data_IF_395743993795
#
_entry.id   IF_395743993795
#
_cell.length_a   1.000
_cell.length_b   1.000
_cell.length_c   1.000
_cell.angle_alpha   90.00
_cell.angle_beta   90.00
_cell.angle_gamma   90.00
#
_symmetry.space_group_name_H-M   'P 1'
#
loop_
_entity.id
_entity.type
_entity.pdbx_description
1 polymer ?
#
# COMPACT_ATOMS: atom_id res chain seq x y z
N UNK A 1 1.68 -17.54 2.49
CA UNK A 1 1.29 -16.73 3.82
C UNK A 1 2.12 -17.75 4.82
N UNK A 2 3.69 -16.66 5.03
CA UNK A 2 4.38 -17.55 5.94
C UNK A 2 3.64 -17.80 7.17
N UNK A 3 4.13 -18.85 8.14
CA UNK A 3 3.54 -19.13 9.35
C UNK A 3 3.87 -17.98 10.10
N UNK A 4 2.83 -17.60 11.05
CA UNK A 4 3.15 -16.12 12.03
C UNK A 4 4.34 -16.80 12.61
N UNK A 5 4.65 -17.78 13.45
CA UNK A 5 5.93 -18.18 13.73
C UNK A 5 7.26 -17.39 12.72
N UNK A 6 7.17 -18.14 11.45
CA UNK A 6 8.00 -17.75 10.95
C UNK A 6 8.51 -16.16 10.60
N UNK A 7 7.34 -14.99 10.40
CA UNK A 7 7.21 -13.97 10.88
C UNK A 7 7.55 -13.40 11.45
N UNK A 8 7.44 -13.90 13.19
CA UNK A 8 7.70 -13.50 14.85
C UNK A 8 9.33 -13.48 14.21
N UNK A 9 9.97 -14.51 14.12
CA UNK A 9 11.67 -14.89 13.96
C UNK A 9 12.09 -13.87 13.24
N UNK A 10 11.65 -14.17 11.82
CA UNK A 10 12.21 -12.77 10.92
C UNK A 10 12.41 -11.78 11.43
N UNK A 11 11.20 -10.86 12.29
CA UNK A 11 11.44 -9.91 13.03
C UNK A 11 11.83 -9.37 14.06
N UNK A 12 11.91 -10.37 14.72
CA UNK A 12 12.87 -10.66 15.94
C UNK A 12 14.55 -10.38 15.27
N UNK A 13 14.85 -11.27 14.78
CA UNK A 13 16.45 -11.25 13.95
C UNK A 13 16.42 -9.95 13.47
N UNK A 14 15.53 -9.09 12.48
CA UNK A 14 15.58 -8.02 11.47
C UNK A 14 16.04 -6.52 12.81
N UNK A 15 14.97 -6.64 13.83
CA UNK A 15 15.10 -5.58 15.23
C UNK A 15 16.09 -5.46 15.82
N UNK A 16 16.53 -7.09 16.09
CA UNK A 16 18.02 -7.11 16.89
C UNK A 16 19.35 -6.54 16.25
N UNK A 17 19.37 -6.90 15.21
CA UNK A 17 20.28 -6.80 14.06
C UNK A 17 20.38 -5.51 13.93
N UNK A 18 19.39 -4.81 13.72
CA UNK A 18 19.43 -3.48 13.34
C UNK A 18 19.86 -2.61 14.53
N UNK A 19 19.19 -3.45 15.87
CA UNK A 19 20.07 -2.64 16.90
C UNK A 19 21.18 -2.86 17.51
N UNK A 20 22.20 -3.47 16.54
CA UNK A 20 23.26 -4.29 16.81
C UNK A 20 23.71 -4.84 18.41
N UNK A 21 21.99 -5.50 19.09
CA UNK A 21 21.90 -6.40 20.22
C UNK A 21 22.66 -7.78 20.01
N UNK A 22 22.88 -8.19 21.01
CA UNK A 22 23.35 -9.80 21.34
C UNK A 22 22.49 -10.65 21.77
N UNK A 23 22.06 -11.68 21.85
CA UNK A 23 20.93 -12.63 22.30
C UNK A 23 20.72 -12.15 23.97
N UNK A 24 22.44 -11.74 24.70
CA UNK A 24 22.83 -12.09 26.00
C UNK A 24 22.01 -10.31 26.68
N UNK A 25 22.12 -9.20 25.56
CA UNK A 25 21.53 -8.14 25.93
C UNK A 25 20.14 -8.16 25.66
N UNK A 26 19.78 -8.63 24.86
CA UNK A 26 18.12 -8.79 24.38
C UNK A 26 17.57 -9.66 26.04
N UNK A 27 18.14 -10.74 26.04
CA UNK A 27 17.78 -11.38 27.60
C UNK A 27 17.47 -10.50 28.49
N UNK A 28 18.56 -9.35 29.04
CA UNK A 28 18.41 -8.68 29.88
C UNK A 28 17.91 -7.63 29.86
N UNK A 29 17.34 -7.48 28.74
CA UNK A 29 16.17 -6.31 28.72
C UNK A 29 14.92 -6.43 28.42
N UNK A 30 14.68 -7.53 28.21
CA UNK A 30 13.28 -8.37 27.87
C UNK A 30 12.77 -9.14 29.03
N UNK A 31 13.64 -9.92 29.60
CA UNK A 31 13.68 -10.80 31.15
C UNK A 31 13.28 -12.29 30.60
N UNK A 32 13.53 -12.46 28.96
CA UNK A 32 13.26 -13.55 28.46
C UNK A 32 14.54 -14.34 28.18
N UNK A 33 14.67 -15.54 28.46
CA UNK A 33 15.95 -16.50 28.67
C UNK A 33 16.56 -16.33 27.18
N UNK A 34 18.12 -16.28 26.92
CA UNK A 34 18.74 -16.70 25.90
C UNK A 34 18.27 -18.17 24.97
N UNK A 35 18.02 -18.86 25.60
CA UNK A 35 17.46 -20.21 24.71
C UNK A 35 16.56 -19.95 24.42
N UNK A 36 15.59 -19.34 24.78
CA UNK A 36 13.92 -18.90 24.61
C UNK A 36 14.07 -18.13 23.22
N UNK A 37 15.13 -17.37 23.19
CA UNK A 37 15.29 -16.13 22.10
C UNK A 37 15.85 -16.67 20.90
N UNK A 38 16.93 -17.54 21.21
CA UNK A 38 17.47 -18.56 20.32
C UNK A 38 16.55 -19.21 19.22
N UNK A 39 15.58 -20.01 20.00
CA UNK A 39 14.61 -20.88 19.29
C UNK A 39 13.74 -20.39 19.04
N UNK A 40 13.18 -19.11 19.35
CA UNK A 40 12.40 -17.76 18.68
C UNK A 40 12.70 -17.81 17.33
N UNK A 41 14.16 -16.91 17.64
CA UNK A 41 14.81 -16.66 16.01
C UNK A 41 14.90 -17.47 14.80
N UNK A 42 15.22 -18.70 15.84
CA UNK A 42 15.46 -20.03 14.40
C UNK A 42 13.75 -20.52 14.10
N UNK A 43 12.75 -19.77 14.48
CA UNK A 43 11.69 -20.51 13.73
C UNK A 43 11.30 -22.17 14.43
N UNK A 44 12.02 -22.28 15.54
CA UNK A 44 11.78 -23.62 16.60
C UNK A 44 10.80 -23.42 17.49
N UNK A 45 10.55 -22.47 17.94
CA UNK A 45 9.53 -22.39 19.39
C UNK A 45 8.20 -21.05 18.94
N UNK A 46 7.00 -21.50 18.95
CA UNK A 46 6.05 -20.32 18.60
C UNK A 46 5.92 -19.15 20.67
N UNK A 47 6.83 -18.65 20.66
CA UNK A 47 6.16 -17.71 22.00
C UNK A 47 5.22 -17.36 22.24
N UNK A 48 4.57 -17.25 23.62
CA UNK A 48 3.40 -16.86 24.08
C UNK A 48 3.20 -15.34 23.36
N UNK A 49 2.04 -14.86 23.72
CA UNK A 49 1.36 -13.28 24.00
C UNK A 49 2.12 -12.77 24.88
N UNK A 50 2.44 -13.28 26.01
CA UNK A 50 3.06 -13.04 26.82
C UNK A 50 4.76 -12.72 26.82
N UNK A 51 5.10 -13.47 26.14
CA UNK A 51 6.25 -13.34 26.01
C UNK A 51 6.88 -12.80 25.20
N UNK A 52 6.05 -12.30 23.97
CA UNK A 52 5.74 -11.14 22.70
C UNK A 52 6.01 -10.13 23.63
N UNK A 53 5.02 -9.95 24.72
CA UNK A 53 4.62 -8.54 25.15
C UNK A 53 5.98 -8.41 26.32
N UNK A 54 6.63 -9.43 26.53
CA UNK A 54 7.74 -8.67 27.48
C UNK A 54 8.37 -8.89 26.40
N UNK A 55 9.01 -9.32 25.10
CA UNK A 55 10.28 -9.08 23.98
C UNK A 55 10.10 -7.55 23.88
N UNK A 56 8.34 -6.96 23.09
CA UNK A 56 8.62 -5.78 23.12
C UNK A 56 8.37 -4.54 24.20
N UNK A 57 8.19 -5.11 24.98
CA UNK A 57 8.26 -3.96 26.34
C UNK A 57 10.02 -4.12 26.56
N UNK A 58 10.73 -4.76 26.61
CA UNK A 58 11.97 -4.65 26.90
C UNK A 58 13.13 -4.40 25.44
N UNK A 59 12.56 -4.47 24.66
CA UNK A 59 13.16 -3.43 23.44
C UNK A 59 12.23 -2.52 22.97
N UNK A 60 11.21 -1.64 23.90
CA UNK A 60 10.36 -0.53 23.79
C UNK A 60 10.01 -0.75 22.21
N UNK A 61 9.18 -0.91 21.24
CA UNK A 61 8.68 -1.21 20.44
C UNK A 61 7.28 -1.83 20.18
N UNK A 62 6.51 -1.62 19.39
CA UNK A 62 5.10 -2.17 19.29
C UNK A 62 5.20 -3.67 18.83
N UNK A 63 4.15 -4.16 19.91
CA UNK A 63 3.65 -5.59 19.80
C UNK A 63 3.55 -5.88 18.33
N UNK A 64 3.04 -5.20 17.49
CA UNK A 64 2.77 -5.33 15.96
C UNK A 64 4.12 -5.34 15.19
N UNK A 65 4.89 -4.49 15.87
CA UNK A 65 6.56 -5.00 14.80
C UNK A 65 6.57 -6.25 14.79
N UNK A 66 6.24 -6.92 15.71
CA UNK A 66 6.72 -8.87 15.34
C UNK A 66 5.67 -9.87 14.80
N UNK A 67 4.68 -8.84 14.42
CA UNK A 67 3.79 -9.78 13.67
C UNK A 67 2.83 -9.16 12.02
N UNK A 68 3.76 -8.00 12.28
CA UNK A 68 3.86 -7.65 10.57
C UNK A 68 4.72 -8.33 9.46
N UNK A 69 4.26 -8.77 8.76
CA UNK A 69 4.71 -9.52 7.14
C UNK A 69 5.62 -8.14 6.62
N UNK A 70 6.72 -8.85 6.40
CA UNK A 70 7.51 -8.37 5.80
C UNK A 70 7.07 -7.62 4.03
N UNK A 71 6.62 -6.61 4.00
CA UNK A 71 6.36 -6.58 2.14
C UNK A 71 8.01 -7.00 1.73
N UNK A 72 8.11 -7.26 0.33
CA UNK A 72 9.55 -6.90 0.13
C UNK A 72 10.06 -5.50 -0.35
N UNK A 73 11.43 -5.53 -0.10
CA UNK A 73 12.16 -4.17 -0.90
C UNK A 73 11.43 -3.65 -2.44
N UNK A 74 11.35 -4.69 -2.87
CA UNK A 74 11.36 -4.40 -4.19
C UNK A 74 10.40 -5.76 -4.69
N UNK A 75 9.13 -4.75 -5.37
CA UNK A 75 7.83 -5.58 -6.14
C UNK A 75 7.81 -5.49 -7.30
N UNK A 76 7.78 -6.19 -8.19
CA UNK A 76 7.16 -5.66 -9.64
C UNK A 76 5.62 -5.94 -9.78
N UNK A 77 5.08 -5.44 -10.18
CA UNK A 77 3.82 -5.58 -10.26
C UNK A 77 3.23 -5.54 -12.25
N UNK A 78 2.68 -6.56 -12.84
CA UNK A 78 2.25 -6.08 -14.07
C UNK A 78 0.50 -6.10 -14.29
N UNK A 79 0.64 -4.96 -15.10
CA UNK A 79 -0.91 -5.33 -15.35
C UNK A 79 -1.86 -7.13 -15.72
N UNK A 80 -0.56 -7.67 -16.45
CA UNK A 80 -1.48 -8.66 -16.99
C UNK A 80 -1.81 -9.90 -16.08
N UNK A 81 -1.38 -9.53 -14.92
CA UNK A 81 -1.77 -10.54 -13.55
C UNK A 81 -2.62 -10.17 -12.69
N UNK A 82 -3.30 -9.00 -13.46
CA UNK A 82 -4.36 -8.41 -12.48
C UNK A 82 -5.96 -8.55 -12.84
N UNK A 83 -6.96 -8.84 -12.07
CA UNK A 83 -8.01 -8.27 -12.58
C UNK A 83 -8.51 -7.12 -12.28
N UNK A 84 -9.13 -6.20 -13.25
CA UNK A 84 -9.46 -5.03 -13.12
C UNK A 84 -11.08 -4.87 -12.36
N UNK A 85 -11.44 -4.37 -11.79
CA UNK A 85 -12.89 -3.80 -10.79
C UNK A 85 -13.51 -3.04 -12.09
N UNK A 86 -14.53 -3.13 -12.57
CA UNK A 86 -15.05 -2.41 -13.42
C UNK A 86 -16.69 -2.20 -12.75
N UNK A 87 -17.12 -0.97 -13.09
CA UNK A 87 -18.26 -0.19 -13.08
C UNK A 87 -19.36 -1.76 -14.46
N UNK A 88 -20.90 -1.25 -13.92
CA UNK A 88 -21.58 -2.13 -14.23
C UNK A 88 -22.04 -2.28 -16.05
N UNK A 89 -21.14 -0.99 -16.47
CA UNK A 89 -21.18 -1.12 -17.59
C UNK A 89 -20.24 -1.72 -18.71
N UNK A 90 -18.81 -1.87 -17.77
CA UNK A 90 -17.52 -2.56 -18.08
C UNK A 90 -17.11 -1.22 -19.30
N UNK A 91 -16.77 0.00 -18.89
CA UNK A 91 -16.40 0.65 -19.42
C UNK A 91 -15.65 1.73 -19.04
N UNK A 92 -15.38 1.30 -17.62
CA UNK A 92 -14.56 2.10 -16.66
C UNK A 92 -13.88 0.73 -15.87
N UNK A 93 -12.37 1.10 -16.24
CA UNK A 93 -11.99 -0.70 -15.30
C UNK A 93 -10.52 0.01 -15.07
N UNK A 94 -10.28 0.19 -13.75
CA UNK A 94 -9.67 0.07 -12.32
C UNK A 94 -8.96 -0.78 -12.23
N UNK A 95 -7.57 -0.94 -12.24
CA UNK A 95 -6.54 -1.80 -11.93
C UNK A 95 -6.04 -1.54 -10.90
N UNK A 96 -5.37 -2.51 -9.21
CA UNK A 96 -4.89 -2.00 -8.39
C UNK A 96 -3.38 -2.54 -8.35
N UNK A 97 -2.39 -1.70 -8.43
CA UNK A 97 -1.07 -2.01 -8.48
C UNK A 97 -0.03 -1.92 -7.35
N UNK A 98 -0.69 -0.98 -6.21
CA UNK A 98 -0.48 -0.76 -4.92
C UNK A 98 -1.66 -0.08 -3.88
N UNK A 99 -2.28 -1.37 -3.47
CA UNK A 99 -3.30 -1.14 -2.24
C UNK A 99 -3.04 -0.15 -1.34
N UNK A 100 -3.49 0.60 -0.48
CA UNK A 100 -3.33 1.15 0.61
C UNK A 100 -2.61 0.65 1.69
N UNK A 101 -1.23 1.22 2.08
CA UNK A 101 -0.26 0.88 2.90
C UNK A 101 -0.34 1.73 4.05
N UNK A 102 -0.88 1.64 5.36
CA UNK A 102 -0.68 2.40 6.88
C UNK A 102 0.33 3.67 6.89
N UNK A 103 1.54 3.17 6.37
CA UNK A 103 2.44 3.90 6.60
C UNK A 103 3.20 4.38 5.38
N UNK A 104 2.89 4.40 4.18
CA UNK A 104 3.05 4.70 2.95
C UNK A 104 1.64 5.65 2.69
N UNK A 105 0.60 6.16 3.38
CA UNK A 105 -0.51 6.71 3.48
C UNK A 105 -0.69 6.91 1.61
N UNK A 106 -0.29 6.03 0.65
CA UNK A 106 -0.81 5.76 -0.85
C UNK A 106 -1.32 4.64 -0.92
N UNK A 107 -2.26 4.87 -2.31
CA UNK A 107 -2.28 3.69 -3.14
C UNK A 107 -1.96 4.05 -4.48
N UNK A 108 -1.64 3.28 -5.33
CA UNK A 108 -1.55 3.33 -7.23
C UNK A 108 -2.30 2.33 -7.66
N UNK A 109 -2.80 3.01 -9.02
CA UNK A 109 -4.00 2.71 -10.09
C UNK A 109 -3.70 2.51 -11.13
N UNK A 110 -3.69 1.48 -12.32
CA UNK A 110 -4.05 2.34 -13.75
C UNK A 110 -5.42 2.27 -13.65
N UNK A 111 -5.64 3.34 -14.58
CA UNK A 111 -7.45 3.49 -14.71
C UNK A 111 -7.59 3.42 -16.66
N UNK A 112 -8.46 2.80 -17.11
CA UNK A 112 -8.84 2.96 -17.98
C UNK A 112 -10.01 3.17 -18.47
N UNK A 113 -10.37 4.14 -19.65
CA UNK A 113 -12.02 4.44 -19.61
C UNK A 113 -12.07 4.20 -21.23
N UNK A 114 -13.14 3.67 -21.60
CA UNK A 114 -13.69 3.22 -23.17
C UNK A 114 -14.15 4.43 -24.17
N UNK A 115 -13.91 4.58 -25.30
CA UNK A 115 -15.10 5.65 -25.95
C UNK A 115 -15.97 5.97 -25.35
N UNK A 116 -16.33 7.36 -25.23
CA UNK A 116 -17.63 7.80 -24.74
C UNK A 116 -18.01 7.24 -23.51
N UNK A 117 -16.87 6.90 -22.83
CA UNK A 117 -17.18 6.87 -20.84
C UNK A 117 -17.22 7.86 -20.28
N UNK A 118 -18.06 8.20 -19.57
CA UNK A 118 -18.31 9.06 -18.43
C UNK A 118 -18.38 8.49 -16.94
N UNK A 119 -17.33 8.94 -16.31
CA UNK A 119 -17.40 8.10 -14.85
C UNK A 119 -17.38 9.37 -13.97
N UNK A 120 -18.52 9.12 -12.88
CA UNK A 120 -18.77 10.18 -11.66
C UNK A 120 -18.49 9.93 -10.92
N UNK A 121 -17.21 10.53 -10.25
CA UNK A 121 -16.51 10.07 -9.10
C UNK A 121 -17.24 10.29 -8.17
N UNK A 122 -17.34 9.55 -6.92
CA UNK A 122 -17.48 10.25 -5.42
C UNK A 122 -16.45 10.98 -4.73
N UNK A 123 -17.12 12.24 -4.43
CA UNK A 123 -15.89 12.42 -3.18
C UNK A 123 -15.13 11.71 -2.22
N UNK A 124 -13.88 12.03 -2.03
CA UNK A 124 -13.29 10.96 -0.76
C UNK A 124 -12.05 12.04 -0.55
N UNK A 125 -11.92 11.49 1.11
CA UNK A 125 -10.94 12.21 1.37
C UNK A 125 -9.13 11.78 0.56
N UNK A 126 -8.31 12.66 0.69
CA UNK A 126 -7.43 12.85 0.27
C UNK A 126 -6.60 13.26 -1.22
N UNK A 127 -5.57 13.62 -1.76
CA UNK A 127 -5.33 14.15 -3.07
C UNK A 127 -5.37 13.11 -3.84
N UNK A 128 -5.74 13.75 -5.25
CA UNK A 128 -5.14 12.53 -6.49
C UNK A 128 -4.41 13.22 -7.07
N UNK A 129 -3.48 12.55 -8.14
CA UNK A 129 -2.66 12.64 -9.05
C UNK A 129 -2.74 12.17 -10.06
N UNK A 130 -3.16 12.21 -11.81
CA UNK A 130 -3.31 11.75 -12.38
C UNK A 130 -1.72 12.09 -13.43
N UNK A 131 -1.58 10.81 -14.11
CA UNK A 131 -0.51 11.48 -15.02
C UNK A 131 -1.20 10.63 -16.34
N UNK A 132 -1.23 10.80 -17.36
CA UNK A 132 -1.68 10.23 -18.66
C UNK A 132 -0.99 9.61 -19.06
N UNK A 133 -1.45 7.97 -19.59
CA UNK A 133 -0.60 7.33 -20.11
C UNK A 133 -0.75 7.28 -21.62
N UNK A 134 -2.14 7.04 -22.28
CA UNK A 134 -2.39 7.18 -23.49
C UNK A 134 -4.00 7.18 -23.52
N UNK A 135 -4.04 8.08 -24.83
CA UNK A 135 -5.13 8.63 -25.14
C UNK A 135 -5.55 9.82 -24.75
N UNK A 136 -6.80 10.62 -24.38
CA UNK A 136 -7.34 11.79 -24.50
C UNK A 136 -8.16 11.39 -23.31
N UNK A 137 -7.95 12.18 -22.30
CA UNK A 137 -9.10 12.66 -20.60
C UNK A 137 -9.64 13.82 -20.25
N UNK A 138 -10.98 14.05 -20.05
CA UNK A 138 -11.26 15.47 -20.26
C UNK A 138 -11.52 15.02 -17.95
N UNK A 139 -11.13 16.07 -17.29
CA UNK A 139 -11.27 15.76 -15.63
C UNK A 139 -12.09 16.97 -15.82
N UNK A 140 -13.48 17.22 -15.25
CA UNK A 140 -14.62 17.79 -14.63
C UNK A 140 -14.83 17.94 -13.70
N UNK A 141 -15.16 19.42 -13.17
CA UNK A 141 -14.91 19.86 -12.13
C UNK A 141 -15.85 20.76 -11.97
N UNK A 142 -16.72 21.41 -11.28
CA UNK A 142 -18.10 21.99 -11.44
C UNK A 142 -17.97 23.44 -12.01
N UNK A 143 -16.61 23.94 -11.93
CA UNK A 143 -16.44 25.11 -12.80
C UNK A 143 -15.57 25.09 -13.98
N UNK A 144 -15.08 24.32 -14.27
CA UNK A 144 -13.82 23.99 -14.98
C UNK A 144 -13.39 22.41 -15.50
N UNK A 145 -12.87 22.62 -16.58
CA UNK A 145 -12.54 21.61 -17.26
C UNK A 145 -11.45 21.73 -17.87
N UNK A 146 -10.27 20.52 -17.86
CA UNK A 146 -8.99 19.96 -17.99
C UNK A 146 -8.81 19.21 -18.94
N UNK A 147 -8.76 19.70 -20.09
CA UNK A 147 -8.36 18.48 -21.48
C UNK A 147 -6.97 17.77 -21.42
N UNK A 148 -6.65 16.84 -21.11
CA UNK A 148 -5.57 16.33 -20.96
C UNK A 148 -4.70 15.32 -22.02
N UNK A 149 -3.66 15.06 -22.16
CA UNK A 149 -3.46 13.95 -23.57
C UNK A 149 -2.00 13.45 -22.75
N UNK A 150 -1.93 12.33 -23.16
CA UNK A 150 -0.38 11.55 -23.08
C UNK A 150 0.67 12.35 -22.58
N UNK A 151 1.48 12.15 -21.31
CA UNK A 151 2.62 12.47 -20.73
C UNK A 151 2.00 14.48 -20.04
N UNK A 152 0.52 14.39 -19.91
CA UNK A 152 0.34 15.58 -19.05
C UNK A 152 -0.20 14.57 -17.56
N UNK A 153 0.03 15.56 -16.74
CA UNK A 153 -0.64 15.41 -15.34
C UNK A 153 -1.10 16.56 -14.39
N UNK A 154 -2.18 15.88 -13.84
CA UNK A 154 -3.17 16.80 -12.78
C UNK A 154 -2.85 16.58 -11.62
N UNK A 155 -3.24 17.27 -10.86
CA UNK A 155 -3.19 17.25 -8.90
C UNK A 155 -4.40 17.77 -8.75
N UNK A 156 -5.50 17.67 -7.54
CA UNK A 156 -6.07 17.51 -6.90
C UNK A 156 -6.63 16.90 -5.77
N UNK A 157 -7.76 17.80 -4.90
CA UNK A 157 -8.33 17.29 -3.85
C UNK A 157 -8.98 16.53 -3.95
N UNK A 158 -9.17 15.16 -3.69
CA UNK A 158 -10.60 13.94 -3.36
C UNK A 158 -11.70 14.45 -3.25
N UNK A 159 -11.87 15.46 -2.38
CA UNK A 159 -12.98 15.84 -1.72
C UNK A 159 -13.63 17.11 -2.67
N UNK A 160 -12.96 17.38 -3.81
CA UNK A 160 -14.08 17.95 -5.29
C UNK A 160 -14.64 17.01 -5.49
N UNK A 161 -15.57 17.49 -6.00
CA UNK A 161 -16.76 16.54 -7.29
C UNK A 161 -16.08 16.62 -8.61
N UNK A 162 -15.93 15.75 -8.84
CA UNK A 162 -15.18 15.80 -10.38
C UNK A 162 -15.45 13.81 -11.29
N UNK A 163 -15.33 14.27 -12.48
CA UNK A 163 -15.92 12.93 -13.55
C UNK A 163 -14.44 13.40 -14.03
N UNK A 164 -14.47 11.69 -15.00
CA UNK A 164 -13.52 11.30 -15.90
C UNK A 164 -14.29 11.26 -17.50
N UNK A 165 -13.65 11.77 -18.32
CA UNK A 165 -14.67 11.69 -19.41
C UNK A 165 -13.67 11.23 -20.56
N UNK A 166 -13.91 10.24 -21.05
CA UNK A 166 -13.03 10.01 -22.66
C UNK A 166 -14.26 10.16 -23.94
N UNK A 167 -14.18 11.25 -24.04
CA UNK A 167 -14.98 11.65 -25.58
C UNK A 167 -14.39 10.99 -26.81
N UNK A 168 -12.85 10.69 -27.06
CA UNK A 168 -12.19 10.08 -28.20
C UNK A 168 -13.11 8.94 -28.68
N UNK A 169 -12.53 8.67 -29.69
CA UNK A 169 -12.74 7.19 -30.61
C UNK A 169 -11.68 6.18 -29.95
N UNK A 170 -10.86 6.43 -28.84
CA UNK A 170 -9.82 5.54 -28.64
C UNK A 170 -10.00 5.45 -27.12
N UNK A 171 -8.96 4.31 -26.17
CA UNK A 171 -9.13 4.28 -25.09
C UNK A 171 -8.66 5.25 -24.17
N UNK A 172 -8.75 5.61 -23.01
CA UNK A 172 -7.65 6.47 -22.33
C UNK A 172 -7.44 5.67 -21.12
N UNK A 173 -5.98 5.79 -20.83
CA UNK A 173 -5.53 5.37 -19.92
C UNK A 173 -4.85 6.02 -19.03
N UNK A 174 -4.70 6.32 -17.19
CA UNK A 174 -3.48 7.20 -16.60
C UNK A 174 -3.25 6.13 -15.52
N UNK A 175 -2.17 6.52 -14.74
CA UNK A 175 -1.99 6.68 -13.40
C UNK A 175 -2.46 7.15 -12.29
N UNK A 176 -3.32 6.87 -12.05
CA UNK A 176 -3.76 7.28 -10.63
C UNK A 176 -2.89 7.24 -9.37
N UNK A 177 -2.59 8.23 -8.93
CA UNK A 177 -2.09 7.97 -7.37
C UNK A 177 -2.64 8.78 -6.46
N UNK A 178 -3.40 8.28 -5.23
CA UNK A 178 -4.70 8.74 -4.44
C UNK A 178 -3.06 8.68 -3.10
N UNK A 179 -3.38 9.63 -2.36
CA UNK A 179 -2.63 10.18 -1.02
C UNK A 179 -3.39 10.90 -0.25
N UNK A 180 -3.23 9.96 1.15
CA UNK A 180 -4.32 10.39 2.71
C UNK A 180 -3.54 10.75 3.42
N UNK A 181 -3.04 12.56 3.43
CA UNK A 181 -2.33 12.93 4.45
C UNK A 181 -2.66 12.46 5.80
N UNK A 182 -1.98 12.82 6.72
CA UNK A 182 -2.18 12.46 8.31
C UNK A 182 -3.42 13.87 8.76
N UNK A 183 -4.28 13.00 9.39
CA UNK A 183 -5.60 13.97 9.83
C UNK A 183 -4.89 14.99 11.20
#
# INVERSE_FOLDING_TARGET
>A
MDAIQDIIAKNLVKLRKHRNLTLDQVSELTGVSKAMLAQIEKGKSSPTVTTLWKIANGLQVSFSVFIKEDTPDVQKVSIKQLDPITDNKGDYLVYSFFPYHPEKKFEIYIVTLKPGCVHEAKTHLGDEYLLIKEGELTVRFESEEHELVSGDALHFSGNTSHSYINSSEEEASFFLLMHYPES
#
